data_IF_344055541531
#
_entry.id   IF_344055541531
#
_cell.length_a   1.000
_cell.length_b   1.000
_cell.length_c   1.000
_cell.angle_alpha   90.00
_cell.angle_beta   90.00
_cell.angle_gamma   90.00
#
_symmetry.space_group_name_H-M   'P 1'
#
loop_
_entity.id
_entity.type
_entity.pdbx_description
1 polymer ?
#
# COMPACT_ATOMS: atom_id res chain seq x y z
N UNK A 1 -9.05 26.56 -2.91
CA UNK A 1 -7.82 26.02 -3.76
C UNK A 1 -9.19 24.89 -4.80
N UNK A 2 -9.21 25.07 -6.14
CA UNK A 2 -10.27 24.06 -6.98
C UNK A 2 -9.15 22.90 -7.79
N UNK A 3 -9.76 22.24 -7.10
CA UNK A 3 -9.22 20.25 -7.23
C UNK A 3 -9.73 20.27 -8.50
N UNK A 4 -9.06 19.51 -9.59
CA UNK A 4 -9.34 18.94 -9.93
C UNK A 4 -10.50 17.31 -9.85
N UNK A 5 -9.99 17.22 -8.53
CA UNK A 5 -11.16 15.66 -8.42
C UNK A 5 -10.87 15.84 -7.03
N UNK A 6 -11.79 14.98 -5.84
CA UNK A 6 -11.90 14.27 -4.57
C UNK A 6 -11.59 13.14 -4.70
N UNK A 7 -10.29 12.59 -3.61
CA UNK A 7 -10.41 11.32 -3.41
C UNK A 7 -11.01 10.82 -2.44
N UNK A 8 -12.26 9.92 -2.54
CA UNK A 8 -12.93 9.71 -1.23
C UNK A 8 -13.42 7.92 -1.15
N UNK A 9 -13.67 7.58 -0.02
CA UNK A 9 -14.03 6.31 0.59
C UNK A 9 -15.37 5.99 0.54
N UNK A 10 -15.89 6.78 1.42
CA UNK A 10 -17.07 6.99 2.39
C UNK A 10 -18.64 7.15 1.49
N UNK A 11 -19.25 5.88 1.20
CA UNK A 11 -20.43 6.16 0.86
C UNK A 11 -21.43 7.45 0.87
N UNK A 12 -21.79 7.63 2.02
CA UNK A 12 -22.47 9.02 2.68
C UNK A 12 -21.73 10.36 1.95
N UNK A 13 -20.56 10.14 2.35
CA UNK A 13 -19.77 11.79 1.83
C UNK A 13 -19.95 11.48 0.42
N UNK A 14 -19.51 10.83 -0.05
CA UNK A 14 -19.27 10.77 -1.68
C UNK A 14 -21.11 11.34 -2.02
N UNK A 15 -22.18 10.84 -1.77
CA UNK A 15 -23.37 10.97 -1.53
C UNK A 15 -23.72 12.64 -1.41
N UNK A 16 -23.11 12.56 -0.47
CA UNK A 16 -23.56 14.06 0.33
C UNK A 16 -22.50 15.27 -1.08
N UNK A 17 -21.60 14.66 -1.46
CA UNK A 17 -20.86 15.93 -2.34
C UNK A 17 -20.91 15.76 -3.68
N UNK A 18 -21.64 14.81 -4.46
CA UNK A 18 -22.33 14.57 -5.08
C UNK A 18 -23.90 15.41 -5.37
N UNK A 19 -24.60 15.54 -4.19
CA UNK A 19 -25.57 16.16 -4.18
C UNK A 19 -24.97 18.11 -4.09
N UNK A 20 -24.58 18.45 -3.58
CA UNK A 20 -23.54 19.87 -3.70
C UNK A 20 -22.88 20.31 -4.34
N UNK A 21 -21.96 19.63 -4.82
CA UNK A 21 -20.96 19.68 -6.19
C UNK A 21 -20.73 18.59 -7.20
N UNK A 22 -21.73 18.71 -7.95
CA UNK A 22 -22.15 17.80 -8.90
C UNK A 22 -21.07 17.37 -9.88
N UNK A 23 -20.59 18.51 -10.11
CA UNK A 23 -19.63 18.47 -11.32
C UNK A 23 -18.43 18.41 -10.83
N UNK A 24 -17.72 17.90 -10.03
CA UNK A 24 -16.76 17.85 -9.13
C UNK A 24 -16.38 15.87 -9.25
N UNK A 25 -15.10 16.05 -9.79
CA UNK A 25 -14.82 14.57 -9.96
C UNK A 25 -14.36 13.89 -9.12
N UNK A 26 -15.25 12.16 -8.65
CA UNK A 26 -14.91 11.76 -7.67
C UNK A 26 -13.71 10.43 -7.93
N UNK A 27 -12.83 10.44 -7.37
CA UNK A 27 -12.07 9.11 -7.50
C UNK A 27 -12.02 8.11 -6.27
N UNK A 28 -11.99 6.87 -6.32
CA UNK A 28 -12.43 5.65 -5.69
C UNK A 28 -11.38 5.73 -4.75
N UNK A 29 -10.86 6.38 -3.10
CA UNK A 29 -9.77 5.84 -2.67
C UNK A 29 -9.65 4.46 -2.32
N UNK A 30 -8.46 3.80 -2.58
CA UNK A 30 -7.64 2.18 -1.49
C UNK A 30 -8.30 1.64 -0.74
N UNK A 31 -8.93 2.51 0.31
CA UNK A 31 -9.32 2.98 1.53
C UNK A 31 -11.34 2.06 1.08
N UNK A 32 -11.81 2.31 0.51
CA UNK A 32 -12.78 1.38 -0.21
C UNK A 32 -12.69 0.26 -0.55
N UNK A 33 -11.80 -0.80 -0.38
CA UNK A 33 -11.29 -2.05 -0.81
C UNK A 33 -11.98 -2.47 -2.02
N UNK A 34 -12.01 -1.79 -3.35
CA UNK A 34 -12.13 -2.21 -4.34
C UNK A 34 -11.31 -3.21 -4.82
N UNK A 35 -11.48 -4.43 -4.83
CA UNK A 35 -10.75 -6.00 -5.29
C UNK A 35 -11.48 -6.66 -6.15
N UNK A 36 -12.57 -6.44 -6.49
CA UNK A 36 -13.01 -7.23 -7.64
C UNK A 36 -13.69 -6.58 -8.88
N UNK A 37 -14.05 -7.02 -9.78
CA UNK A 37 -14.48 -6.23 -11.05
C UNK A 37 -15.93 -5.90 -10.70
N UNK A 38 -16.89 -6.35 -10.10
CA UNK A 38 -18.30 -5.90 -9.35
C UNK A 38 -18.54 -4.93 -8.70
N UNK A 39 -17.57 -4.73 -7.90
CA UNK A 39 -16.93 -4.19 -6.97
C UNK A 39 -16.89 -2.06 -7.53
N UNK A 40 -15.74 -2.03 -8.51
CA UNK A 40 -15.13 -1.30 -9.16
C UNK A 40 -16.70 -1.06 -9.74
N UNK A 41 -17.38 -2.00 -10.63
CA UNK A 41 -18.71 -1.71 -11.69
C UNK A 41 -20.01 -0.85 -10.45
N UNK A 42 -20.03 -1.41 -9.54
CA UNK A 42 -20.97 -0.59 -8.22
C UNK A 42 -20.65 0.96 -8.40
N UNK A 43 -19.35 1.23 -7.68
CA UNK A 43 -18.99 2.11 -8.02
C UNK A 43 -18.75 3.43 -9.35
N UNK A 44 -18.75 2.83 -10.30
CA UNK A 44 -18.87 3.62 -11.67
C UNK A 44 -20.22 3.52 -11.81
N UNK A 45 -21.28 3.07 -11.65
CA UNK A 45 -22.36 3.23 -11.82
C UNK A 45 -23.03 4.34 -10.87
N UNK A 46 -22.15 4.87 -9.69
CA UNK A 46 -22.36 5.32 -8.90
C UNK A 46 -21.79 7.23 -9.51
N UNK A 47 -21.22 7.18 -10.58
CA UNK A 47 -20.84 8.38 -11.12
C UNK A 47 -19.21 8.38 -10.79
N UNK A 48 -18.43 7.45 -10.41
CA UNK A 48 -17.41 7.96 -9.75
C UNK A 48 -16.18 7.23 -11.42
N UNK A 49 -15.08 8.27 -11.67
CA UNK A 49 -14.61 8.04 -13.22
C UNK A 49 -13.27 7.35 -12.77
N UNK A 50 -12.94 7.40 -11.63
CA UNK A 50 -11.35 6.61 -11.49
C UNK A 50 -11.70 5.45 -10.25
N UNK A 51 -10.86 4.32 -10.27
CA UNK A 51 -10.74 3.99 -8.89
C UNK A 51 -8.63 3.57 -8.69
N UNK A 52 -8.88 3.82 -7.30
CA UNK A 52 -7.21 3.33 -7.05
C UNK A 52 -7.74 1.92 -6.40
N UNK A 53 -7.11 1.13 -7.05
CA UNK A 53 -7.01 -0.30 -6.85
C UNK A 53 -6.42 -0.78 -5.43
N UNK A 54 -6.82 -1.44 -4.59
CA UNK A 54 -6.31 -1.89 -3.57
C UNK A 54 -4.66 -3.01 -4.20
N UNK A 55 -3.87 -2.61 -3.33
CA UNK A 55 -2.78 -3.14 -3.45
C UNK A 55 -2.15 -4.70 -3.26
N UNK A 56 -3.66 -5.57 -2.83
CA UNK A 56 -3.48 -6.66 -2.82
C UNK A 56 -3.74 -7.37 -3.76
N UNK A 57 -4.11 -6.75 -4.96
CA UNK A 57 -5.06 -7.64 -6.44
C UNK A 57 -3.58 -8.13 -7.13
N UNK A 58 -3.35 -9.50 -7.77
CA UNK A 58 -2.50 -9.94 -9.01
C UNK A 58 -2.88 -8.87 -10.15
N UNK A 59 -1.72 -9.31 -10.97
CA UNK A 59 -2.34 -8.58 -12.56
C UNK A 59 -3.24 -9.28 -13.45
N UNK A 60 -3.44 -10.58 -12.80
CA UNK A 60 -4.64 -11.18 -13.27
C UNK A 60 -5.68 -10.78 -13.05
N UNK A 61 -6.07 -9.98 -11.74
CA UNK A 61 -7.53 -10.09 -11.06
C UNK A 61 -7.22 -8.02 -11.90
N UNK A 62 -6.53 -7.55 -12.16
CA UNK A 62 -6.14 -6.14 -12.61
C UNK A 62 -6.49 -5.97 -13.77
N UNK A 63 -6.24 -7.33 -14.84
CA UNK A 63 -6.68 -7.17 -16.06
C UNK A 63 -8.24 -7.83 -16.05
N UNK A 64 -8.77 -8.11 -15.61
CA UNK A 64 -10.31 -8.74 -15.13
C UNK A 64 -10.92 -7.52 -15.08
N UNK A 65 -10.37 -7.13 -14.07
CA UNK A 65 -11.09 -5.54 -13.62
C UNK A 65 -11.44 -4.61 -15.15
N UNK A 66 -10.39 -4.22 -15.66
CA UNK A 66 -9.84 -3.68 -17.10
C UNK A 66 -11.02 -4.05 -18.16
N UNK A 67 -11.09 -5.51 -18.45
CA UNK A 67 -11.53 -6.13 -19.70
C UNK A 67 -13.30 -5.72 -18.96
N UNK A 68 -13.71 -6.34 -17.67
CA UNK A 68 -15.18 -5.76 -17.35
C UNK A 68 -16.04 -4.81 -17.33
N UNK A 69 -14.80 -3.86 -16.75
CA UNK A 69 -15.38 -1.95 -16.64
C UNK A 69 -14.44 -1.31 -17.45
N UNK A 70 -14.82 -1.25 -18.25
CA UNK A 70 -13.77 -1.06 -19.67
C UNK A 70 -13.57 1.17 -19.62
N UNK A 71 -14.80 1.38 -19.48
CA UNK A 71 -14.65 2.70 -19.23
C UNK A 71 -14.02 3.22 -17.86
N UNK A 72 -14.15 2.72 -16.87
CA UNK A 72 -13.38 3.41 -15.34
C UNK A 72 -11.91 3.28 -15.14
N UNK A 73 -11.65 4.63 -15.42
CA UNK A 73 -10.03 4.56 -14.88
C UNK A 73 -9.50 3.98 -13.90
N UNK A 74 -8.30 3.33 -14.31
CA UNK A 74 -7.41 2.84 -13.19
C UNK A 74 -6.34 3.22 -12.90
N UNK A 75 -6.17 3.51 -11.57
CA UNK A 75 -4.86 4.14 -11.06
C UNK A 75 -4.53 2.83 -9.38
N UNK A 76 -2.98 2.70 -10.09
CA UNK A 76 -2.66 1.76 -9.32
C UNK A 76 -1.04 1.69 -8.22
N UNK A 77 -0.92 1.66 -6.63
CA UNK A 77 0.03 2.14 -6.47
C UNK A 77 1.38 0.83 -7.13
N UNK A 78 2.68 1.19 -7.40
CA UNK A 78 3.74 0.66 -7.82
C UNK A 78 4.80 0.63 -7.42
N UNK A 79 5.16 1.45 -6.36
CA UNK A 79 6.03 1.91 -5.35
C UNK A 79 5.74 2.39 -3.72
N UNK A 80 6.28 2.36 -2.93
CA UNK A 80 6.61 2.96 -1.30
C UNK A 80 5.90 1.42 -0.87
N UNK A 81 5.28 2.23 0.85
CA UNK A 81 5.22 1.32 1.71
C UNK A 81 3.93 0.72 1.15
N UNK A 82 4.17 -1.01 1.41
CA UNK A 82 2.88 -2.00 1.56
C UNK A 82 2.41 -2.14 3.07
N UNK A 83 1.71 -2.11 3.00
CA UNK A 83 0.81 -2.08 4.24
C UNK A 83 0.53 -3.84 4.22
N UNK A 84 0.89 -4.04 6.04
CA UNK A 84 0.51 -5.87 6.10
C UNK A 84 -0.74 -5.83 6.38
N UNK A 85 -1.56 -4.83 6.86
CA UNK A 85 -2.85 -5.04 6.92
C UNK A 85 -3.72 -4.94 5.60
N UNK A 86 -4.86 -5.68 5.40
CA UNK A 86 -5.43 -5.23 3.92
C UNK A 86 -5.80 -3.35 4.17
N UNK A 87 -5.62 -2.94 2.97
CA UNK A 87 -5.19 -1.54 2.40
C UNK A 87 -6.79 -0.82 3.31
N UNK A 88 -6.35 0.51 3.95
CA UNK A 88 -7.27 0.91 4.76
C UNK A 88 -7.96 0.67 5.98
N UNK A 89 -7.60 -0.69 6.53
CA UNK A 89 -7.90 -1.31 7.79
C UNK A 89 -7.36 -1.75 8.88
N UNK A 90 -5.73 -0.54 8.98
CA UNK A 90 -5.18 -1.26 9.26
C UNK A 90 -5.50 -0.42 10.98
N UNK A 91 -5.07 -0.78 12.04
CA UNK A 91 -5.78 -0.11 13.50
C UNK A 91 -3.99 -0.24 14.10
N UNK A 92 -2.78 -0.90 13.43
CA UNK A 92 -1.60 -0.67 14.21
C UNK A 92 -0.84 0.43 14.87
N UNK A 93 -0.88 1.73 13.92
CA UNK A 93 -0.60 2.75 14.26
C UNK A 93 -1.48 3.58 14.71
N UNK A 94 -2.61 3.41 14.70
CA UNK A 94 -3.68 3.98 15.88
C UNK A 94 -3.23 3.33 17.30
N UNK A 95 -3.59 1.99 17.83
CA UNK A 95 -2.89 1.43 18.85
C UNK A 95 -2.33 1.36 19.95
N UNK A 96 -0.47 1.65 18.63
CA UNK A 96 0.82 2.07 19.47
C UNK A 96 0.62 3.42 19.67
N UNK A 97 0.49 4.54 18.94
CA UNK A 97 1.32 6.00 18.42
C UNK A 97 -0.29 6.66 18.53
N UNK A 98 -1.69 6.23 18.59
CA UNK A 98 -2.47 7.21 18.39
C UNK A 98 -2.37 8.01 17.66
N UNK A 99 -1.95 7.77 16.32
CA UNK A 99 -1.86 8.01 15.33
C UNK A 99 -3.12 6.80 14.19
N UNK A 100 -4.23 7.35 13.53
CA UNK A 100 -4.82 6.89 12.74
C UNK A 100 -4.52 6.59 11.11
N UNK A 101 -4.12 5.61 11.06
CA UNK A 101 -3.12 5.09 9.64
C UNK A 101 -4.15 5.56 8.73
N UNK A 102 -5.81 5.23 9.24
CA UNK A 102 -6.92 5.61 7.65
C UNK A 102 -6.94 6.94 7.51
N UNK A 103 -6.16 7.47 8.18
CA UNK A 103 -6.72 9.31 8.31
C UNK A 103 -5.35 9.77 7.32
N UNK A 104 -4.56 8.94 6.71
CA UNK A 104 -2.87 9.33 6.50
C UNK A 104 -1.92 9.69 7.59
N UNK A 105 -2.52 9.38 8.52
CA UNK A 105 -1.25 9.95 9.74
C UNK A 105 -0.64 8.51 10.22
N UNK A 106 -0.40 7.30 9.55
CA UNK A 106 0.76 5.97 9.73
C UNK A 106 1.93 6.88 9.80
N UNK A 107 2.47 5.82 11.01
CA UNK A 107 3.72 6.05 11.63
C UNK A 107 4.84 4.92 11.09
N UNK A 108 3.92 4.16 10.49
CA UNK A 108 4.37 2.83 9.73
C UNK A 108 5.32 1.75 11.31
N UNK A 109 4.73 1.63 11.92
CA UNK A 109 4.58 1.34 13.27
C UNK A 109 5.13 -0.27 12.83
N UNK A 110 4.68 -0.98 12.01
CA UNK A 110 4.87 -2.05 11.51
C UNK A 110 6.08 -2.47 10.66
N UNK A 111 7.01 -1.74 10.81
CA UNK A 111 8.70 -1.45 10.29
C UNK A 111 9.39 -1.18 10.78
N UNK A 112 8.97 -0.79 12.46
CA UNK A 112 10.12 -0.43 13.31
C UNK A 112 11.10 -1.36 13.77
N UNK A 113 12.03 -1.36 14.85
CA UNK A 113 12.99 -2.15 14.94
C UNK A 113 12.78 -2.72 16.45
N UNK A 114 12.33 -4.10 16.06
CA UNK A 114 11.30 -5.15 17.13
C UNK A 114 12.83 -5.94 17.77
N UNK A 115 12.84 -5.97 19.04
CA UNK A 115 13.60 -7.33 20.03
C UNK A 115 12.46 -8.03 19.95
N UNK A 116 13.11 -9.39 19.73
CA UNK A 116 12.30 -10.67 19.87
C UNK A 116 12.91 -11.35 21.07
N UNK A 117 12.18 -11.70 21.81
CA UNK A 117 12.31 -12.70 23.64
C UNK A 117 11.18 -14.12 23.56
N UNK A 118 11.76 -14.76 23.63
CA UNK A 118 10.65 -15.96 23.96
C UNK A 118 10.04 -16.00 25.05
N UNK A 119 8.63 -16.20 24.83
CA UNK A 119 7.92 -15.97 26.04
C UNK A 119 7.19 -17.71 26.69
N UNK A 120 6.65 -17.68 27.37
CA UNK A 120 6.01 -18.52 27.86
C UNK A 120 4.72 -18.31 28.78
N UNK A 121 3.79 -19.48 28.43
CA UNK A 121 2.07 -19.52 28.54
C UNK A 121 2.29 -19.73 30.70
N UNK A 122 1.47 -19.11 31.30
CA UNK A 122 0.90 -18.61 32.74
C UNK A 122 0.13 -19.81 32.84
N UNK A 123 -0.09 -20.04 34.17
CA UNK A 123 -1.50 -21.10 34.51
C UNK A 123 -2.80 -20.51 34.30
N UNK A 124 -3.21 -18.99 33.73
CA UNK A 124 -4.17 -18.43 33.12
C UNK A 124 -4.37 -18.54 32.00
N UNK A 125 -3.24 -18.84 31.29
CA UNK A 125 -3.06 -18.59 29.81
C UNK A 125 -2.93 -17.32 28.90
N UNK A 126 -2.05 -16.49 29.82
CA UNK A 126 -0.98 -15.28 29.30
C UNK A 126 0.14 -15.62 28.88
N UNK A 127 0.73 -15.03 28.08
CA UNK A 127 2.01 -14.93 27.16
C UNK A 127 3.22 -13.85 28.29
N UNK A 128 4.11 -14.37 29.22
CA UNK A 128 4.51 -13.90 29.87
C UNK A 128 5.90 -14.06 29.54
N UNK A 129 7.56 -13.12 30.02
CA UNK A 129 8.88 -13.30 29.54
C UNK A 129 9.27 -14.85 30.41
N UNK A 130 9.97 -15.36 29.89
CA UNK A 130 10.84 -16.68 30.41
C UNK A 130 11.87 -16.18 30.71
N UNK A 131 12.18 -16.05 32.10
CA UNK A 131 13.39 -15.38 32.54
C UNK A 131 14.22 -16.22 32.17
N UNK A 132 15.15 -15.00 31.39
CA UNK A 132 16.82 -14.86 31.22
C UNK A 132 16.48 -13.79 29.43
N UNK A 133 17.34 -13.21 29.16
CA UNK A 133 17.46 -12.98 28.10
C UNK A 133 18.11 -13.76 26.97
N UNK A 134 17.62 -14.52 25.67
CA UNK A 134 18.12 -15.36 25.20
C UNK A 134 18.50 -14.15 23.84
N UNK A 135 19.98 -14.69 23.80
CA UNK A 135 20.72 -13.89 22.30
C UNK A 135 19.93 -14.01 21.18
N UNK A 136 20.23 -12.83 20.91
CA UNK A 136 18.62 -12.80 19.40
C UNK A 136 20.03 -13.46 18.21
N UNK A 137 19.60 -14.58 17.24
CA UNK A 137 20.79 -14.77 16.15
C UNK A 137 20.02 -14.27 15.45
N UNK A 138 20.71 -13.45 14.16
CA UNK A 138 20.22 -13.33 12.71
C UNK A 138 20.18 -14.30 12.20
N UNK A 139 19.31 -14.81 12.26
CA UNK A 139 18.84 -16.21 10.81
C UNK A 139 17.85 -15.02 9.90
N UNK A 140 18.77 -15.60 8.65
CA UNK A 140 17.99 -14.92 7.44
C UNK A 140 16.39 -15.68 7.53
N UNK A 141 15.54 -14.92 6.88
CA UNK A 141 14.21 -14.66 7.24
C UNK A 141 14.10 -16.23 6.00
N UNK A 142 13.82 -17.73 6.51
CA UNK A 142 13.27 -18.64 5.50
C UNK A 142 11.70 -18.30 5.52
N UNK A 143 11.41 -17.56 4.74
CA UNK A 143 9.78 -17.35 4.64
C UNK A 143 9.10 -19.00 3.70
N UNK A 144 8.05 -19.75 4.12
CA UNK A 144 7.72 -20.81 3.80
C UNK A 144 8.47 -22.08 3.64
N UNK A 145 9.51 -21.55 3.86
CA UNK A 145 10.43 -23.24 4.77
C UNK A 145 10.79 -23.34 6.10
N UNK A 146 10.29 -24.80 6.07
CA UNK A 146 10.75 -25.40 7.37
C UNK A 146 8.94 -25.25 8.05
N UNK A 147 8.97 -26.10 9.33
CA UNK A 147 7.45 -26.37 10.08
C UNK A 147 7.60 -24.96 10.43
N UNK A 148 6.55 -24.22 10.83
CA UNK A 148 5.70 -23.14 12.08
C UNK A 148 6.37 -23.60 13.32
N UNK A 149 6.57 -22.79 14.49
CA UNK A 149 7.12 -23.20 15.41
C UNK A 149 5.64 -23.15 16.68
N UNK A 150 5.18 -23.51 17.81
CA UNK A 150 4.28 -23.84 18.59
C UNK A 150 4.56 -22.55 20.12
N UNK A 151 6.19 -22.07 19.69
CA UNK A 151 7.00 -21.11 20.27
C UNK A 151 6.43 -19.86 20.24
N UNK A 152 5.78 -19.31 21.33
CA UNK A 152 5.38 -17.90 21.65
C UNK A 152 6.46 -17.05 22.09
N UNK A 153 6.50 -15.98 20.98
CA UNK A 153 7.31 -15.02 21.02
C UNK A 153 6.75 -13.31 21.54
N UNK A 154 7.60 -12.67 22.59
CA UNK A 154 7.39 -11.22 22.87
C UNK A 154 8.21 -10.39 22.18
N UNK A 155 7.77 -9.10 21.35
CA UNK A 155 8.21 -8.70 21.03
C UNK A 155 8.53 -7.23 21.23
N UNK A 156 9.44 -6.14 21.31
CA UNK A 156 9.73 -5.16 22.31
C UNK A 156 10.15 -3.94 21.52
N UNK A 157 9.54 -2.60 21.01
CA UNK A 157 10.30 -1.80 20.54
C UNK A 157 11.59 -1.22 21.08
N UNK A 158 12.43 -0.77 19.96
CA UNK A 158 14.05 -0.36 20.61
C UNK A 158 13.98 1.22 21.12
N UNK A 159 12.41 2.11 20.98
CA UNK A 159 12.07 3.31 21.58
C UNK A 159 11.37 3.14 22.84
N UNK A 160 10.83 1.84 22.92
CA UNK A 160 9.67 1.74 24.23
C UNK A 160 10.11 0.81 24.98
N UNK A 161 11.24 0.46 25.72
CA UNK A 161 11.90 -0.35 26.49
C UNK A 161 10.90 -0.35 27.69
N UNK A 162 10.74 -2.22 27.82
CA UNK A 162 9.66 -2.86 29.07
C UNK A 162 8.41 -2.43 28.49
N UNK A 163 7.87 -2.25 27.41
CA UNK A 163 6.07 -2.41 26.69
C UNK A 163 6.52 -3.49 25.59
N UNK A 164 6.05 -4.70 25.79
CA UNK A 164 5.89 -5.71 25.38
C UNK A 164 5.04 -6.06 24.65
N UNK A 165 4.96 -6.41 23.96
CA UNK A 165 3.74 -6.95 22.75
C UNK A 165 3.86 -8.56 22.24
N UNK A 166 2.88 -9.64 22.23
CA UNK A 166 3.32 -10.81 21.89
C UNK A 166 3.36 -10.27 20.40
N UNK A 167 3.54 -11.86 19.76
CA UNK A 167 3.62 -12.35 18.67
C UNK A 167 3.60 -13.73 18.66
N UNK A 168 3.02 -14.09 17.17
CA UNK A 168 2.40 -15.32 16.94
C UNK A 168 3.11 -15.79 15.51
N UNK A 169 3.45 -16.65 14.92
CA UNK A 169 3.74 -17.42 13.89
C UNK A 169 2.74 -18.14 13.25
N UNK A 170 1.85 -17.87 12.53
CA UNK A 170 1.38 -19.19 11.73
C UNK A 170 2.02 -19.50 10.44
N UNK A 171 1.30 -20.66 9.79
CA UNK A 171 1.83 -20.94 8.68
C UNK A 171 2.15 -20.06 7.18
N UNK A 172 1.67 -18.66 7.85
CA UNK A 172 1.86 -17.64 6.87
C UNK A 172 2.98 -16.77 7.11
N UNK A 173 3.60 -16.74 8.56
CA UNK A 173 4.60 -16.12 9.09
C UNK A 173 3.83 -14.91 10.02
N UNK A 174 5.04 -14.04 10.87
CA UNK A 174 4.26 -13.32 11.61
C UNK A 174 4.04 -11.93 11.59
N UNK A 175 2.93 -11.86 11.00
CA UNK A 175 2.06 -10.57 10.27
C UNK A 175 2.77 -9.10 10.90
N UNK A 176 2.95 -9.21 11.87
CA UNK A 176 4.02 -7.49 12.50
C UNK A 176 4.92 -7.34 11.86
N UNK A 177 5.61 -8.10 11.10
CA UNK A 177 7.26 -7.85 10.79
C UNK A 177 7.49 -7.77 8.88
N UNK A 178 6.14 -6.97 8.30
CA UNK A 178 6.93 -7.09 6.93
C UNK A 178 7.11 -5.21 6.66
N UNK A 179 8.60 -5.80 6.31
CA UNK A 179 9.12 -4.39 6.02
C UNK A 179 9.67 -3.96 4.52
N UNK A 180 8.96 -4.44 3.65
CA UNK A 180 9.43 -4.52 2.32
C UNK A 180 8.92 -3.74 1.59
N UNK A 181 9.33 -2.86 1.18
CA UNK A 181 8.48 -2.12 0.15
C UNK A 181 8.06 -2.85 -0.95
N UNK A 182 6.95 -2.06 -1.85
CA UNK A 182 6.17 -2.53 -3.31
C UNK A 182 7.33 -2.14 -4.10
N UNK A 183 7.91 -2.66 -5.07
CA UNK A 183 8.17 -2.36 -6.12
C UNK A 183 8.08 -2.85 -7.57
N UNK A 184 7.25 -2.72 -8.22
CA UNK A 184 6.37 -3.07 -9.52
C UNK A 184 7.40 -2.63 -10.96
N UNK A 185 8.54 -1.74 -10.96
CA UNK A 185 9.20 -1.29 -12.20
C UNK A 185 8.86 -2.29 -13.37
N UNK A 186 9.20 -3.36 -12.71
CA UNK A 186 9.06 -4.80 -14.10
C UNK A 186 8.18 -4.48 -14.66
N UNK A 187 6.89 -4.65 -13.96
CA UNK A 187 5.64 -4.88 -14.61
C UNK A 187 5.34 -3.52 -15.32
N UNK A 188 5.64 -2.82 -15.39
CA UNK A 188 5.10 -1.44 -15.91
C UNK A 188 4.83 -1.27 -17.66
N UNK A 189 5.41 -2.50 -18.10
CA UNK A 189 5.41 -2.91 -19.45
C UNK A 189 3.99 -3.51 -19.84
N UNK A 190 3.69 -4.30 -18.60
CA UNK A 190 2.27 -5.30 -19.02
C UNK A 190 1.42 -4.13 -18.09
N UNK A 191 1.42 -3.61 -17.32
CA UNK A 191 0.70 -2.40 -17.05
C UNK A 191 0.32 -1.36 -17.66
N UNK A 192 1.32 -0.63 -18.82
CA UNK A 192 0.97 0.17 -19.99
C UNK A 192 -0.02 -0.98 -20.43
N UNK A 193 0.59 -1.67 -21.16
CA UNK A 193 -0.20 -2.88 -21.80
C UNK A 193 -1.83 -3.18 -21.89
N UNK A 194 -1.95 -3.29 -20.68
CA UNK A 194 -2.93 -3.75 -19.88
C UNK A 194 -4.08 -2.12 -20.41
N UNK A 195 -3.41 -1.39 -20.24
CA UNK A 195 -4.15 0.09 -20.02
C UNK A 195 -4.37 0.85 -18.78
N UNK A 196 -3.93 0.29 -17.64
CA UNK A 196 -3.51 1.65 -16.34
C UNK A 196 -3.67 2.83 -16.63
N UNK A 197 -4.39 3.52 -16.23
CA UNK A 197 -4.78 5.17 -16.87
C UNK A 197 -3.48 5.99 -15.68
N UNK A 198 -2.81 5.77 -15.06
CA UNK A 198 -2.17 6.18 -13.33
C UNK A 198 -1.52 5.37 -12.29
N UNK A 199 0.01 5.52 -12.44
CA UNK A 199 0.64 4.81 -11.41
C UNK A 199 1.13 5.78 -10.31
N UNK A 200 0.62 5.06 -9.18
CA UNK A 200 0.83 5.81 -8.08
C UNK A 200 1.83 5.42 -7.20
N UNK A 201 3.13 6.59 -6.45
CA UNK A 201 4.05 6.56 -6.09
C UNK A 201 3.85 6.90 -4.72
N UNK A 202 3.95 5.79 -3.41
CA UNK A 202 3.50 6.23 -1.76
C UNK A 202 5.16 6.85 -1.25
N UNK A 203 5.02 8.19 -1.41
CA UNK A 203 6.12 9.31 -1.00
C UNK A 203 6.02 9.88 0.46
N UNK A 204 4.79 9.71 1.51
CA UNK A 204 4.74 10.78 2.28
C UNK A 204 6.02 10.76 3.33
N UNK A 205 6.64 9.46 3.64
CA UNK A 205 7.38 9.33 4.44
C UNK A 205 8.96 9.66 4.03
N UNK A 206 8.83 10.01 2.54
CA UNK A 206 10.27 9.54 2.04
C UNK A 206 10.44 11.46 1.53
N UNK A 207 11.96 11.62 1.09
CA UNK A 207 12.52 12.64 1.40
C UNK A 207 12.04 13.57 -0.37
N UNK A 208 12.48 14.38 -0.51
CA UNK A 208 12.11 15.08 -1.76
C UNK A 208 12.71 14.28 -3.03
N UNK A 209 14.04 14.41 -2.83
CA UNK A 209 15.14 13.78 -3.86
C UNK A 209 14.26 12.35 -4.19
N UNK A 210 14.24 11.14 -3.26
CA UNK A 210 13.62 10.00 -3.26
C UNK A 210 12.60 9.96 -4.14
N UNK A 211 11.58 10.82 -4.08
CA UNK A 211 10.47 11.07 -4.71
C UNK A 211 10.80 11.35 -6.32
N UNK A 212 11.42 12.08 -6.43
CA UNK A 212 12.09 12.96 -7.89
C UNK A 212 12.50 11.58 -8.58
N UNK A 213 13.17 11.25 -7.77
CA UNK A 213 14.25 10.39 -8.69
C UNK A 213 13.41 9.12 -8.67
N UNK A 214 12.37 8.24 -8.31
CA UNK A 214 11.57 7.10 -7.89
C UNK A 214 10.88 7.42 -9.63
N UNK A 215 9.99 8.60 -9.13
CA UNK A 215 9.01 9.36 -10.23
C UNK A 215 9.81 9.40 -11.77
N UNK A 216 10.99 9.50 -11.70
CA UNK A 216 11.76 10.03 -12.95
C UNK A 216 11.66 8.42 -14.05
N UNK A 217 12.70 7.79 -12.89
CA UNK A 217 12.70 5.72 -13.22
C UNK A 217 11.35 5.71 -13.72
N UNK A 218 10.62 5.41 -12.86
CA UNK A 218 9.00 5.16 -13.43
C UNK A 218 8.48 5.88 -15.08
N UNK A 219 8.87 7.52 -15.17
CA UNK A 219 8.59 7.72 -16.23
C UNK A 219 9.51 7.53 -17.25
N UNK A 220 10.61 7.40 -17.40
CA UNK A 220 11.36 6.26 -18.12
C UNK A 220 10.86 4.78 -18.39
N UNK A 221 10.25 4.12 -17.30
CA UNK A 221 9.89 3.05 -17.60
C UNK A 221 8.56 3.03 -18.69
N UNK A 222 7.77 3.91 -18.38
CA UNK A 222 6.57 3.85 -19.07
C UNK A 222 6.79 4.07 -20.54
N UNK A 223 7.98 5.59 -20.64
CA UNK A 223 8.25 5.57 -22.03
C UNK A 223 9.37 4.91 -22.84
N UNK A 224 9.68 3.95 -22.13
CA UNK A 224 10.73 2.92 -22.95
C UNK A 224 9.58 2.06 -23.12
N UNK A 225 8.64 2.09 -22.43
CA UNK A 225 7.36 0.55 -22.47
C UNK A 225 6.24 1.07 -23.82
N UNK A 226 5.94 2.28 -23.86
CA UNK A 226 5.34 2.86 -25.20
C UNK A 226 5.95 2.78 -26.20
N UNK A 227 7.71 3.32 -26.39
CA UNK A 227 8.25 2.62 -27.22
C UNK A 227 8.38 1.46 -27.90
N UNK A 228 7.96 0.46 -27.10
CA UNK A 228 8.10 -1.30 -27.45
C UNK A 228 9.24 -1.11 -26.91
N UNK A 229 10.35 -0.43 -26.50
CA UNK A 229 11.91 -1.23 -25.55
C UNK A 229 11.78 -2.04 -24.77
N UNK A 230 11.95 -3.02 -24.83
CA UNK A 230 12.34 -3.90 -23.14
C UNK A 230 12.98 -2.88 -22.28
N UNK A 231 12.57 -3.08 -20.77
CA UNK A 231 13.23 -2.62 -19.77
C UNK A 231 14.40 -2.27 -19.43
N UNK A 232 15.26 -1.91 -19.29
CA UNK A 232 17.01 -1.43 -19.15
C UNK A 232 17.45 -2.10 -18.14
N UNK A 233 17.84 -3.17 -18.00
CA UNK A 233 18.52 -3.69 -15.76
C UNK A 233 18.80 -2.48 -15.14
N UNK A 234 19.65 -1.68 -15.88
CA UNK A 234 20.19 -0.48 -14.60
C UNK A 234 18.88 0.06 -14.52
N UNK A 235 18.15 0.01 -14.64
CA UNK A 235 16.89 1.34 -13.78
C UNK A 235 16.09 0.60 -12.85
N UNK A 236 16.21 -1.07 -12.83
CA UNK A 236 15.93 -1.83 -11.77
C UNK A 236 16.64 -1.76 -10.33
N UNK A 237 17.71 -1.27 -10.76
CA UNK A 237 18.88 -1.50 -9.50
C UNK A 237 19.18 -0.02 -8.61
N UNK A 238 18.60 1.19 -9.13
CA UNK A 238 18.91 2.41 -8.49
C UNK A 238 17.32 2.93 -7.81
N UNK A 239 16.33 1.87 -7.29
CA UNK A 239 15.67 2.20 -6.58
C UNK A 239 15.01 1.44 -5.43
N UNK A 240 16.05 1.12 -4.44
CA UNK A 240 15.90 0.93 -3.18
C UNK A 240 16.20 -0.93 -3.32
N UNK A 241 16.95 -1.27 -2.92
CA UNK A 241 17.28 -2.69 -2.70
C UNK A 241 16.67 -3.58 -2.30
N UNK A 242 15.78 -3.41 -1.44
CA UNK A 242 14.76 -4.15 -0.66
C UNK A 242 13.37 -4.83 -1.01
N UNK A 243 13.04 -3.57 -1.90
CA UNK A 243 11.61 -4.40 -2.65
C UNK A 243 11.60 -5.62 -3.02
N UNK A 244 10.04 -6.09 -2.56
CA UNK A 244 9.43 -7.25 -3.34
C UNK A 244 8.41 -6.64 -4.34
N UNK A 245 8.46 -7.83 -5.60
CA UNK A 245 7.39 -7.49 -6.50
C UNK A 245 6.66 -8.81 -6.32
N UNK A 246 6.75 -9.89 -5.31
CA UNK A 246 5.71 -10.58 -5.33
C UNK A 246 4.52 -10.96 -5.00
N UNK A 247 4.00 -9.43 -5.03
CA UNK A 247 2.32 -9.24 -4.81
C UNK A 247 1.32 -9.51 -6.06
N UNK A 248 2.24 -9.30 -7.36
CA UNK A 248 1.44 -9.33 -8.58
C UNK A 248 2.01 -10.83 -9.52
N UNK A 249 2.53 -11.78 -8.31
CA UNK A 249 2.36 -13.44 -9.17
C UNK A 249 1.60 -14.36 -8.51
N UNK A 250 0.66 -14.65 -8.94
CA UNK A 250 -0.31 -15.87 -8.79
C UNK A 250 -0.67 -16.54 -10.19
N UNK A 251 0.40 -17.32 -10.92
CA UNK A 251 0.40 -17.78 -12.29
C UNK A 251 -0.55 -17.21 -13.17
N UNK A 252 0.38 -17.14 -14.72
CA UNK A 252 -0.27 -16.90 -15.66
C UNK A 252 -1.52 -17.25 -16.82
N UNK A 253 -1.69 -15.94 -17.81
CA UNK A 253 -2.58 -16.71 -18.86
C UNK A 253 -2.27 -15.43 -19.64
N UNK A 254 -2.08 -15.20 -20.85
CA UNK A 254 -2.31 -15.01 -22.19
C UNK A 254 -2.01 -13.58 -22.82
N UNK A 255 -1.99 -13.09 -24.33
CA UNK A 255 -1.90 -11.35 -24.64
C UNK A 255 -2.54 -11.05 -25.57
N UNK A 256 -3.20 -9.84 -25.64
CA UNK A 256 -3.74 -9.28 -26.33
C UNK A 256 -3.55 -7.37 -25.84
N UNK A 257 -2.98 -7.35 -27.72
CA UNK A 257 -2.63 -5.80 -28.07
C UNK A 257 -3.30 -4.87 -28.36
N UNK A 258 -3.70 -3.80 -27.73
CA UNK A 258 -4.39 -3.08 -28.22
C UNK A 258 -3.43 -1.58 -27.55
N UNK A 259 -3.95 -0.32 -28.73
CA UNK A 259 -3.53 1.18 -28.71
C UNK A 259 -3.72 1.47 -27.25
N UNK A 260 -2.35 2.18 -26.76
CA UNK A 260 -2.20 2.45 -25.32
C UNK A 260 -2.73 3.80 -25.14
N UNK A 261 -3.05 4.31 -23.57
CA UNK A 261 -3.76 5.84 -23.23
C UNK A 261 -2.60 6.08 -22.57
N UNK A 262 -2.25 7.34 -22.41
CA UNK A 262 -1.69 8.42 -21.97
C UNK A 262 -1.41 7.90 -20.18
N UNK A 263 -0.22 6.71 -19.93
CA UNK A 263 0.00 6.72 -18.87
C UNK A 263 0.91 7.71 -17.62
N UNK A 264 -0.33 8.12 -16.52
CA UNK A 264 0.65 9.51 -15.81
C UNK A 264 0.89 8.79 -14.30
N UNK A 265 2.33 9.33 -14.09
CA UNK A 265 2.78 8.88 -12.52
C UNK A 265 2.30 10.16 -11.71
N UNK A 266 1.86 9.76 -10.65
CA UNK A 266 1.39 10.81 -9.38
C UNK A 266 2.47 10.55 -8.08
N UNK A 267 2.61 11.24 -7.65
CA UNK A 267 3.30 11.57 -6.10
C UNK A 267 2.41 11.63 -5.38
N UNK A 268 2.23 11.11 -3.80
CA UNK A 268 1.14 11.33 -2.80
C UNK A 268 2.03 11.87 -2.09
N UNK A 269 2.06 13.34 -1.69
CA UNK A 269 2.53 13.88 -0.62
C UNK A 269 1.54 14.83 0.40
N UNK A 270 1.21 14.91 1.25
CA UNK A 270 0.07 15.73 1.85
C UNK A 270 1.30 16.71 2.89
N UNK A 271 0.97 18.12 2.33
CA UNK A 271 1.18 18.93 3.36
C UNK A 271 0.90 18.69 4.33
N UNK A 272 1.65 18.72 5.74
CA UNK A 272 1.26 18.81 7.14
C UNK A 272 -0.09 19.71 7.61
N UNK A 273 -0.84 19.60 8.26
CA UNK A 273 -1.92 20.07 8.22
C UNK A 273 -1.46 21.31 9.34
N UNK A 274 -1.98 22.57 8.62
CA UNK A 274 -1.53 23.60 9.39
C UNK A 274 -2.81 23.94 10.32
N UNK A 275 -2.69 23.43 11.93
CA UNK A 275 -3.66 24.05 12.53
C UNK A 275 -4.48 25.13 12.79
N UNK A 276 -5.48 24.63 11.91
CA UNK A 276 -6.70 25.60 12.07
C UNK A 276 -6.55 26.14 13.18
N UNK A 277 -6.54 27.50 13.66
CA UNK A 277 -6.80 27.92 14.83
C UNK A 277 -8.33 28.72 14.31
N UNK A 278 -9.52 29.09 15.20
CA UNK A 278 -9.78 29.48 15.61
C UNK A 278 -10.18 31.06 15.15
N UNK A 279 -10.93 31.66 13.99
CA UNK A 279 -10.90 33.00 14.08
C UNK A 279 -13.04 32.96 14.31
N UNK A 280 -13.29 33.53 14.86
CA UNK A 280 -14.54 33.76 15.50
C UNK A 280 -14.73 34.96 14.64
N UNK A 281 -15.44 34.83 13.41
CA UNK A 281 -16.69 35.87 13.56
C UNK A 281 -17.40 36.31 14.19
N UNK A 282 -17.30 38.13 14.68
CA UNK A 282 -18.58 38.68 14.80
C UNK A 282 -18.51 40.10 14.43
N UNK A 283 -19.52 40.73 14.30
CA UNK A 283 -19.52 42.00 13.84
C UNK A 283 -18.34 43.02 13.68
#
# INVERSE_FOLDING_TARGET
MGPDALIMSDPGLIMLVREHFPAMPIHLSVQANAVNWATVKFWQQMGLTRVILSRELSLEEIEEIRQQVPDMEIEIFVHGALCMAYSGRCLLSGYINKRDPNQGTCTNACRWEYNVQEGKEDVVGNIVHKHEPIPVQNVEPTLGIGAPTDKVFMIEEAQRPGEYMTAFEDEHGTYIMNSKDLRAIAHVERLTKMGVHSLKIEGRTKSFYYCARTAQVYRKAIDDAAAGKTLRPYAAGNVGRSGSSRLYRRFPASPYARRLPELRVRVLRFRTPAICRRVHRRA
#
